data_IF_878242167227
#
_entry.id   IF_878242167227
#
_cell.length_a   1.000
_cell.length_b   1.000
_cell.length_c   1.000
_cell.angle_alpha   90.00
_cell.angle_beta   90.00
_cell.angle_gamma   90.00
#
_symmetry.space_group_name_H-M   'P 1'
#
loop_
_entity.id
_entity.type
_entity.pdbx_description
1 polymer ?
#
# COMPACT_ATOMS: atom_id res chain seq x y z
N UNK A 1 12.88 -31.50 8.99
CA UNK A 1 12.20 -30.51 8.36
C UNK A 1 13.37 -29.43 8.03
N UNK A 2 13.61 -29.46 6.16
CA UNK A 2 14.86 -28.70 5.97
C UNK A 2 14.61 -26.84 6.61
N UNK A 3 15.91 -26.45 6.54
CA UNK A 3 16.37 -25.39 7.16
C UNK A 3 15.14 -23.77 6.07
N UNK A 4 15.27 -24.35 4.75
CA UNK A 4 14.73 -23.63 3.50
C UNK A 4 13.09 -23.21 4.19
N UNK A 5 12.40 -24.22 4.10
CA UNK A 5 11.13 -24.62 4.47
C UNK A 5 10.73 -24.02 5.56
N UNK A 6 11.18 -24.21 6.71
CA UNK A 6 11.25 -22.99 8.19
C UNK A 6 10.82 -21.59 7.53
N UNK A 7 12.46 -20.91 7.18
CA UNK A 7 11.91 -19.91 6.78
C UNK A 7 11.36 -18.95 5.97
N UNK A 8 10.99 -20.01 4.85
CA UNK A 8 9.61 -19.57 3.80
C UNK A 8 8.34 -19.38 4.77
N UNK A 9 8.27 -20.76 6.04
CA UNK A 9 7.11 -20.33 6.94
C UNK A 9 7.17 -18.94 7.59
N UNK A 10 8.68 -18.83 8.59
CA UNK A 10 8.67 -17.57 8.98
C UNK A 10 8.14 -16.58 8.20
N UNK A 11 8.23 -16.10 6.93
CA UNK A 11 8.29 -14.91 6.13
C UNK A 11 6.96 -15.20 5.70
N UNK A 12 6.05 -16.43 5.47
CA UNK A 12 4.52 -16.32 5.58
C UNK A 12 3.87 -15.43 6.38
N UNK A 13 4.33 -15.73 7.62
CA UNK A 13 3.79 -15.27 9.32
C UNK A 13 3.86 -13.64 9.20
N UNK A 14 5.00 -13.28 9.05
CA UNK A 14 5.48 -11.73 8.81
C UNK A 14 4.17 -11.05 8.09
N UNK A 15 3.62 -11.39 6.30
CA UNK A 15 2.47 -11.28 5.79
C UNK A 15 1.69 -9.89 6.88
N UNK A 16 0.87 -10.98 7.51
CA UNK A 16 -0.16 -10.02 8.42
C UNK A 16 0.45 -8.78 8.85
N UNK A 17 1.56 -8.72 9.22
CA UNK A 17 2.40 -6.79 9.60
C UNK A 17 3.29 -6.25 8.40
N UNK A 18 3.16 -6.92 7.25
CA UNK A 18 3.98 -5.90 6.00
C UNK A 18 2.79 -6.12 5.12
N UNK A 19 1.96 -6.51 4.87
CA UNK A 19 0.81 -6.83 4.12
C UNK A 19 -0.85 -6.41 4.10
N UNK A 20 -0.64 -5.31 5.40
CA UNK A 20 -1.85 -4.65 6.20
C UNK A 20 -2.49 -3.91 5.30
N UNK A 21 -4.41 -4.50 5.22
CA UNK A 21 -5.27 -3.73 4.09
C UNK A 21 -5.70 -2.55 4.71
N UNK A 22 -5.65 -1.73 3.55
CA UNK A 22 -6.59 -0.63 4.26
C UNK A 22 -8.14 -0.56 3.73
N UNK A 23 -8.76 -0.01 4.68
CA UNK A 23 -10.20 0.53 3.93
C UNK A 23 -9.84 1.29 2.72
N UNK A 24 -11.36 1.46 2.48
CA UNK A 24 -11.45 2.15 1.06
C UNK A 24 -12.05 3.77 1.36
N UNK A 25 -12.50 3.85 2.91
CA UNK A 25 -12.94 5.21 3.53
C UNK A 25 -11.68 5.84 3.36
N UNK A 26 -9.86 5.81 3.16
CA UNK A 26 -9.35 6.60 3.03
C UNK A 26 -9.34 7.08 1.56
N UNK A 27 -10.18 6.86 1.03
CA UNK A 27 -10.42 7.73 -0.25
C UNK A 27 -11.42 9.08 -0.42
N UNK A 28 -11.57 8.96 0.89
CA UNK A 28 -12.62 10.40 1.03
C UNK A 28 -11.83 11.59 1.61
N UNK A 29 -10.40 10.86 2.33
CA UNK A 29 -9.08 12.36 2.33
C UNK A 29 -8.89 13.46 1.70
N UNK A 30 -8.52 13.10 0.01
CA UNK A 30 -8.57 14.63 -0.59
C UNK A 30 -9.78 15.61 -0.56
N UNK A 31 -11.36 14.91 -0.29
CA UNK A 31 -12.11 15.92 -0.18
C UNK A 31 -12.17 16.95 0.54
N UNK A 32 -11.58 16.04 2.27
CA UNK A 32 -12.05 16.51 4.01
C UNK A 32 -11.54 18.05 3.39
N UNK A 33 -10.56 18.79 2.80
CA UNK A 33 -10.16 19.98 2.84
C UNK A 33 -11.22 21.38 2.01
N UNK A 34 -11.61 20.37 0.89
CA UNK A 34 -12.29 21.25 0.18
C UNK A 34 -13.88 21.25 0.83
N UNK A 35 -14.13 20.14 1.84
CA UNK A 35 -15.59 20.14 2.67
C UNK A 35 -15.02 21.32 3.65
N UNK A 36 -14.16 20.90 4.43
CA UNK A 36 -13.83 22.27 5.20
C UNK A 36 -13.20 23.42 4.59
N UNK A 37 -13.19 24.02 3.61
CA UNK A 37 -13.09 25.55 2.64
C UNK A 37 -14.58 25.87 2.88
N UNK A 38 -15.50 25.03 2.13
CA UNK A 38 -16.88 25.35 1.63
C UNK A 38 -17.64 25.51 2.98
N UNK A 39 -17.57 24.88 4.33
CA UNK A 39 -18.27 25.02 5.32
C UNK A 39 -17.92 26.09 6.38
N UNK A 40 -16.73 26.75 5.95
CA UNK A 40 -16.26 27.92 6.65
C UNK A 40 -16.78 28.75 5.62
N UNK A 41 -16.69 29.08 4.59
CA UNK A 41 -16.87 30.12 3.98
C UNK A 41 -18.33 30.57 3.87
N UNK A 42 -19.70 29.27 4.19
CA UNK A 42 -20.98 29.71 4.69
C UNK A 42 -20.64 30.02 5.79
N UNK A 43 -20.26 29.78 6.86
CA UNK A 43 -20.40 30.62 8.24
C UNK A 43 -20.11 31.85 7.90
N UNK A 44 -18.75 31.65 7.06
CA UNK A 44 -18.12 33.65 7.20
C UNK A 44 -19.09 34.37 6.51
N UNK A 45 -19.56 33.68 5.29
CA UNK A 45 -20.33 34.35 4.46
C UNK A 45 -21.73 34.48 5.67
N UNK A 46 -22.32 33.85 6.20
CA UNK A 46 -23.09 34.03 7.07
C UNK A 46 -23.28 35.16 8.33
N UNK A 47 -22.27 34.98 8.58
CA UNK A 47 -21.62 36.09 9.52
C UNK A 47 -21.42 37.25 8.96
N UNK A 48 -21.10 37.79 7.91
CA UNK A 48 -21.17 39.08 7.34
C UNK A 48 -22.21 39.36 6.64
N UNK A 49 -23.25 38.68 6.34
CA UNK A 49 -24.79 39.22 6.18
C UNK A 49 -25.30 39.24 7.09
N UNK A 50 -25.22 38.66 8.26
CA UNK A 50 -25.75 39.00 9.28
C UNK A 50 -25.50 40.11 10.07
N UNK A 51 -24.18 40.71 10.09
CA UNK A 51 -23.61 42.15 10.35
C UNK A 51 -24.05 43.17 9.75
N UNK A 52 -23.83 43.33 8.32
CA UNK A 52 -24.60 44.32 7.51
C UNK A 52 -26.02 44.44 7.89
N UNK A 53 -26.98 43.27 7.80
CA UNK A 53 -28.14 43.84 8.03
C UNK A 53 -28.84 44.45 9.80
N UNK A 54 -27.65 44.12 10.19
CA UNK A 54 -27.34 44.61 11.89
C UNK A 54 -26.76 46.00 12.16
N UNK A 55 -26.94 46.75 10.59
CA UNK A 55 -26.49 48.22 10.94
C UNK A 55 -27.91 49.15 10.67
N UNK A 56 -28.25 49.30 12.08
CA UNK A 56 -29.27 50.30 12.49
C UNK A 56 -29.39 51.79 11.29
N UNK A 57 -30.16 52.95 11.27
CA UNK A 57 -30.27 53.88 10.22
C UNK A 57 -29.03 54.99 11.26
N UNK A 58 -28.76 55.89 10.45
CA UNK A 58 -27.78 56.83 10.31
C UNK A 58 -27.98 57.30 11.92
N UNK A 59 -27.13 57.21 12.87
CA UNK A 59 -27.38 58.21 14.34
C UNK A 59 -27.37 56.96 15.88
N UNK A 60 -27.79 55.78 15.26
CA UNK A 60 -28.11 54.72 16.56
C UNK A 60 -26.84 54.09 16.64
N UNK A 61 -26.31 54.30 17.97
CA UNK A 61 -24.83 53.22 18.20
C UNK A 61 -25.65 51.92 18.05
N UNK A 62 -25.08 51.40 17.11
CA UNK A 62 -24.90 49.86 16.97
C UNK A 62 -24.30 49.14 17.52
N UNK A 63 -25.09 48.58 18.39
CA UNK A 63 -24.43 47.53 19.42
C UNK A 63 -24.07 46.02 19.12
N UNK A 64 -24.01 46.02 17.74
CA UNK A 64 -23.35 44.64 16.81
C UNK A 64 -22.31 44.57 16.42
N UNK A 65 -21.12 44.98 16.89
CA UNK A 65 -19.70 45.26 16.72
C UNK A 65 -19.16 43.81 17.14
N UNK A 66 -19.14 43.92 19.02
CA UNK A 66 -18.81 43.01 20.16
C UNK A 66 -18.91 41.50 19.40
N UNK A 67 -20.24 41.10 19.38
CA UNK A 67 -20.55 39.95 18.61
C UNK A 67 -20.03 39.36 17.88
N UNK A 68 -20.30 40.03 16.77
CA UNK A 68 -19.86 40.28 15.43
C UNK A 68 -18.22 39.64 15.38
N UNK A 69 -17.54 39.89 15.91
CA UNK A 69 -15.97 40.29 16.05
C UNK A 69 -16.20 38.93 16.94
N UNK A 70 -16.72 38.25 17.89
CA UNK A 70 -16.77 37.12 18.71
C UNK A 70 -16.55 36.09 17.49
N UNK A 71 -17.71 36.17 16.60
CA UNK A 71 -18.40 35.42 15.97
C UNK A 71 -17.59 34.84 14.74
N UNK A 72 -16.74 35.86 14.16
CA UNK A 72 -15.87 36.05 13.14
C UNK A 72 -14.76 34.76 13.76
N UNK A 73 -13.82 35.78 14.87
CA UNK A 73 -12.84 35.03 15.71
C UNK A 73 -12.86 33.38 16.03
N UNK A 74 -14.26 33.53 16.36
CA UNK A 74 -14.52 32.04 16.95
C UNK A 74 -14.45 31.06 15.42
N UNK A 75 -14.80 31.00 14.16
CA UNK A 75 -15.09 30.90 12.48
C UNK A 75 -13.71 30.53 12.55
N UNK A 76 -12.74 31.66 12.82
CA UNK A 76 -11.46 31.72 12.17
C UNK A 76 -10.55 30.53 13.13
N UNK A 77 -10.80 30.88 14.22
CA UNK A 77 -10.16 29.58 15.20
C UNK A 77 -10.72 28.36 14.84
N UNK A 78 -12.12 27.99 14.98
CA UNK A 78 -12.98 26.67 14.45
C UNK A 78 -12.08 26.01 12.73
N UNK A 79 -11.50 26.92 11.54
CA UNK A 79 -11.12 26.46 11.05
C UNK A 79 -9.87 26.31 10.75
N UNK A 80 -9.09 26.52 11.42
CA UNK A 80 -7.57 26.63 11.92
C UNK A 80 -7.69 25.42 12.34
N UNK A 81 -8.41 24.81 13.42
CA UNK A 81 -8.29 23.14 13.78
C UNK A 81 -8.69 22.56 12.94
N UNK A 82 -9.89 22.51 12.22
CA UNK A 82 -10.48 21.61 11.14
C UNK A 82 -9.40 21.69 10.01
N UNK A 83 -8.61 22.64 9.89
CA UNK A 83 -7.59 22.40 9.04
C UNK A 83 -6.48 21.31 9.24
N UNK A 84 -6.26 22.16 10.67
CA UNK A 84 -4.98 21.11 11.67
C UNK A 84 -5.55 19.44 11.68
N UNK A 85 -6.74 18.89 12.15
CA UNK A 85 -7.25 17.81 12.19
C UNK A 85 -7.35 16.86 10.70
N UNK A 86 -7.52 17.86 9.17
CA UNK A 86 -7.26 17.23 8.11
C UNK A 86 -6.22 17.06 7.80
N UNK A 87 -5.10 17.78 8.33
CA UNK A 87 -3.90 17.24 7.80
C UNK A 87 -2.69 16.65 8.55
N UNK A 88 -3.56 15.92 10.07
CA UNK A 88 -2.95 15.25 10.67
C UNK A 88 -3.13 13.69 9.72
N UNK A 89 -4.70 13.83 9.45
CA UNK A 89 -5.19 12.60 8.66
C UNK A 89 -4.69 12.64 6.99
N UNK A 90 -4.45 13.68 6.70
CA UNK A 90 -3.26 13.69 5.11
C UNK A 90 -1.96 12.94 5.60
N UNK A 91 -1.73 12.93 6.67
CA UNK A 91 -0.06 12.38 6.95
C UNK A 91 -0.16 11.04 7.71
N UNK A 92 -1.20 10.76 8.14
CA UNK A 92 -1.22 9.43 8.48
C UNK A 92 -1.77 8.61 7.39
N UNK A 93 -2.46 9.06 6.41
CA UNK A 93 -2.59 8.31 4.99
C UNK A 93 -1.50 8.63 4.65
N UNK A 94 -0.47 9.40 4.29
CA UNK A 94 0.54 9.45 2.99
C UNK A 94 1.73 8.07 4.05
N UNK A 95 1.66 8.35 5.46
CA UNK A 95 2.62 6.92 6.38
C UNK A 95 1.99 6.00 5.91
N UNK A 96 1.09 5.43 6.03
CA UNK A 96 0.68 4.20 5.82
C UNK A 96 0.63 3.53 4.31
N UNK A 97 0.18 4.43 3.51
CA UNK A 97 0.95 4.16 2.00
C UNK A 97 2.11 3.94 1.80
N UNK A 98 2.83 4.64 2.20
CA UNK A 98 4.67 4.80 2.40
C UNK A 98 5.13 3.43 2.97
N UNK A 99 4.77 3.31 4.09
CA UNK A 99 4.72 2.18 5.59
C UNK A 99 4.80 0.86 4.91
N UNK A 100 3.61 0.57 4.14
CA UNK A 100 3.45 -0.76 3.49
C UNK A 100 3.82 -0.94 2.27
N UNK A 101 4.06 -0.35 1.15
CA UNK A 101 4.81 -0.18 0.48
C UNK A 101 6.45 -0.84 0.75
N UNK A 102 6.87 -0.06 1.68
CA UNK A 102 8.33 -0.50 2.01
C UNK A 102 8.01 -1.92 2.76
N UNK A 103 7.26 -2.30 3.54
CA UNK A 103 7.22 -3.66 4.46
C UNK A 103 6.74 -5.03 3.45
N UNK A 104 5.84 -4.68 2.70
CA UNK A 104 5.42 -5.33 1.73
C UNK A 104 6.62 -5.89 0.60
N UNK A 105 7.64 -4.77 0.26
CA UNK A 105 8.40 -4.87 -0.57
C UNK A 105 9.88 -5.64 -0.30
N UNK A 106 10.40 -5.32 1.08
CA UNK A 106 11.02 -5.98 1.68
C UNK A 106 10.79 -7.15 1.87
N UNK A 107 9.42 -7.58 2.55
CA UNK A 107 9.39 -8.91 2.93
C UNK A 107 9.05 -9.60 1.47
N UNK A 108 8.52 -9.47 0.33
CA UNK A 108 8.55 -10.22 -0.70
C UNK A 108 10.31 -10.23 -1.25
N UNK A 109 11.32 -9.44 -1.09
CA UNK A 109 12.30 -10.00 -1.39
C UNK A 109 13.10 -11.11 -0.21
N UNK A 110 12.73 -11.00 0.30
CA UNK A 110 13.22 -12.28 1.44
C UNK A 110 12.56 -13.55 1.36
N UNK A 111 10.98 -13.20 1.06
CA UNK A 111 10.13 -14.48 0.32
C UNK A 111 11.31 -14.80 -1.03
N UNK A 112 11.02 -14.46 -1.83
CA UNK A 112 11.72 -14.78 -2.91
C UNK A 112 13.50 -15.19 -3.64
N UNK A 113 13.76 -14.96 -2.09
CA UNK A 113 15.77 -15.78 -1.70
C UNK A 113 15.66 -16.42 -0.90
N UNK A 114 14.11 -16.85 -0.27
CA UNK A 114 13.89 -18.08 0.53
C UNK A 114 13.53 -19.04 -0.52
N UNK A 115 12.98 -18.76 -1.62
CA UNK A 115 12.03 -19.61 -2.53
C UNK A 115 13.36 -20.06 -3.72
N UNK A 116 14.57 -19.11 -3.67
CA UNK A 116 15.88 -19.51 -4.60
C UNK A 116 16.56 -20.64 -3.51
N UNK A 117 16.48 -20.89 -2.82
CA UNK A 117 17.25 -21.74 -1.20
C UNK A 117 16.43 -22.95 -1.19
N UNK A 118 15.40 -23.28 -1.15
CA UNK A 118 14.11 -24.14 -1.80
C UNK A 118 14.34 -25.09 -3.05
N UNK A 119 14.50 -23.91 -4.11
CA UNK A 119 14.47 -24.44 -5.27
C UNK A 119 15.97 -25.25 -5.30
N UNK A 120 16.76 -24.73 -5.00
CA UNK A 120 18.21 -25.06 -4.83
C UNK A 120 18.35 -25.93 -3.89
N UNK A 121 18.13 -26.11 -3.03
CA UNK A 121 18.09 -27.45 -2.04
C UNK A 121 17.68 -29.06 -2.77
N UNK A 122 16.44 -28.29 -3.17
CA UNK A 122 15.73 -29.87 -4.25
C UNK A 122 16.28 -30.37 -5.41
N UNK A 123 16.92 -29.18 -6.43
CA UNK A 123 17.36 -29.55 -7.26
C UNK A 123 18.89 -30.46 -7.05
N UNK A 124 19.45 -29.91 -6.11
CA UNK A 124 20.21 -30.52 -5.89
C UNK A 124 20.34 -32.10 -5.16
N UNK A 125 19.02 -32.10 -4.42
CA UNK A 125 19.05 -33.56 -4.00
C UNK A 125 18.90 -34.24 -5.12
N UNK A 126 17.59 -33.91 -5.53
CA UNK A 126 17.59 -34.36 -7.02
C UNK A 126 18.57 -35.13 -7.85
N UNK A 127 19.67 -33.93 -8.20
CA UNK A 127 20.74 -34.31 -9.26
C UNK A 127 20.08 -33.45 -10.85
N UNK A 128 19.07 -32.86 -10.45
CA UNK A 128 18.90 -31.76 -11.58
C UNK A 128 19.10 -30.00 -11.65
N UNK A 129 19.84 -30.12 -13.29
CA UNK A 129 20.30 -28.86 -13.49
C UNK A 129 19.40 -27.87 -13.27
N UNK A 130 19.48 -26.61 -12.85
CA UNK A 130 17.88 -25.50 -13.03
C UNK A 130 18.83 -24.66 -12.81
N UNK A 131 20.44 -24.34 -13.08
CA UNK A 131 21.37 -23.45 -12.92
C UNK A 131 20.82 -21.96 -13.74
N UNK A 132 20.38 -21.72 -14.78
CA UNK A 132 20.12 -21.05 -15.74
C UNK A 132 18.49 -20.07 -15.08
N UNK A 133 17.82 -21.19 -14.78
CA UNK A 133 16.52 -20.21 -14.43
C UNK A 133 16.98 -19.93 -12.22
N UNK A 134 17.65 -20.72 -11.18
CA UNK A 134 18.23 -19.96 -10.62
C UNK A 134 18.90 -18.63 -10.67
N UNK A 135 19.83 -18.39 -11.84
CA UNK A 135 20.50 -17.13 -11.65
C UNK A 135 19.39 -15.61 -12.43
N UNK A 136 18.83 -16.16 -13.08
CA UNK A 136 17.14 -15.34 -13.56
C UNK A 136 16.75 -15.12 -12.07
N UNK A 137 15.97 -15.72 -11.76
CA UNK A 137 15.59 -15.85 -10.66
C UNK A 137 16.50 -14.72 -9.23
N UNK A 138 17.60 -14.90 -9.32
CA UNK A 138 18.81 -14.36 -8.33
C UNK A 138 18.71 -12.98 -9.11
N UNK A 139 19.21 -12.98 -10.06
CA UNK A 139 19.48 -11.72 -10.80
C UNK A 139 17.78 -10.50 -10.71
N UNK A 140 16.87 -11.20 -10.55
CA UNK A 140 15.72 -10.37 -10.45
C UNK A 140 15.66 -9.90 -9.11
N UNK A 141 15.88 -10.56 -8.12
CA UNK A 141 16.06 -10.27 -6.69
C UNK A 141 16.97 -8.98 -6.34
N UNK A 142 17.94 -9.22 -7.14
CA UNK A 142 19.16 -8.55 -7.13
C UNK A 142 18.60 -6.82 -7.76
N UNK A 143 18.13 -6.74 -8.85
CA UNK A 143 17.37 -5.60 -9.33
C UNK A 143 16.16 -4.81 -8.57
N UNK A 144 15.47 -6.07 -8.65
CA UNK A 144 14.68 -5.09 -7.02
C UNK A 144 15.26 -4.77 -6.05
N UNK A 145 16.44 -5.58 -5.27
CA UNK A 145 17.15 -4.99 -4.20
C UNK A 145 17.56 -3.39 -4.25
N UNK A 146 17.69 -3.21 -5.42
CA UNK A 146 18.15 -1.71 -6.20
C UNK A 146 17.07 -0.80 -6.73
N UNK A 147 16.03 -1.42 -7.17
CA UNK A 147 14.85 -0.20 -7.69
C UNK A 147 13.69 -0.13 -6.87
N UNK A 148 13.98 -0.83 -5.88
CA UNK A 148 12.62 -0.94 -4.71
C UNK A 148 13.39 -0.81 -3.24
N UNK A 149 13.80 0.56 -2.97
CA UNK A 149 14.65 0.85 -2.20
C UNK A 149 13.44 1.52 -1.46
N UNK A 150 14.19 1.70 -0.26
CA UNK A 150 13.01 1.88 0.89
C UNK A 150 12.52 3.74 1.06
N UNK A 151 11.50 3.95 1.23
CA UNK A 151 11.22 5.58 1.51
C UNK A 151 11.03 6.11 2.63
N UNK A 152 11.70 6.98 3.67
CA UNK A 152 11.37 7.03 4.91
C UNK A 152 10.10 7.80 5.01
N UNK A 153 9.01 6.69 5.09
CA UNK A 153 7.74 6.90 5.26
C UNK A 153 7.40 7.85 6.55
N UNK A 154 8.00 8.59 7.53
CA UNK A 154 7.51 9.50 7.96
C UNK A 154 7.96 10.77 7.68
N UNK A 155 9.10 11.29 7.33
CA UNK A 155 9.51 12.07 6.42
C UNK A 155 8.32 12.41 4.93
N UNK A 156 8.37 11.74 4.29
CA UNK A 156 7.01 12.01 3.69
C UNK A 156 5.87 12.22 4.28
N UNK A 157 5.18 12.07 5.08
CA UNK A 157 4.15 12.42 6.12
C UNK A 157 4.15 13.56 6.78
N UNK A 158 5.34 13.97 7.30
CA UNK A 158 5.24 15.49 7.58
C UNK A 158 5.52 16.42 6.49
N UNK A 159 6.34 16.08 5.38
CA UNK A 159 6.28 17.26 4.60
C UNK A 159 5.31 18.12 3.62
N UNK A 160 4.04 16.64 3.74
CA UNK A 160 3.08 17.17 2.97
C UNK A 160 2.75 18.21 1.97
N UNK A 161 1.63 18.43 1.27
CA UNK A 161 1.61 19.48 0.21
C UNK A 161 2.30 18.68 -1.12
N UNK A 162 3.15 19.47 -2.18
CA UNK A 162 3.89 19.22 -2.95
C UNK A 162 4.05 17.36 -3.21
N UNK A 163 5.14 17.22 -1.52
CA UNK A 163 5.22 16.05 -1.47
C UNK A 163 4.11 14.82 -1.78
N UNK A 164 2.48 15.31 -1.79
CA UNK A 164 1.40 14.22 -1.54
C UNK A 164 1.65 14.22 -3.38
N UNK A 165 1.72 14.89 -4.49
CA UNK A 165 2.22 14.40 -5.63
C UNK A 165 3.08 13.70 -5.87
N UNK A 166 4.38 13.51 -5.16
CA UNK A 166 5.14 12.46 -5.41
C UNK A 166 5.42 11.79 -5.29
N UNK A 167 4.60 11.38 -4.04
CA UNK A 167 3.55 10.46 -3.27
C UNK A 167 3.02 9.48 -3.94
N UNK A 168 2.14 10.19 -4.83
CA UNK A 168 1.07 9.59 -5.04
C UNK A 168 1.65 8.99 -6.61
N UNK A 169 2.43 9.65 -7.28
CA UNK A 169 3.46 9.08 -8.49
C UNK A 169 4.23 8.11 -8.59
N UNK A 170 5.06 8.24 -7.18
CA UNK A 170 5.93 7.05 -7.01
C UNK A 170 5.52 5.54 -6.36
N UNK A 171 3.73 5.62 -5.74
CA UNK A 171 3.15 4.60 -5.12
C UNK A 171 2.43 3.76 -6.58
N UNK A 172 2.24 4.82 -6.93
CA UNK A 172 1.38 4.12 -7.99
C UNK A 172 2.03 3.52 -9.34
N UNK A 173 3.27 3.76 -9.44
CA UNK A 173 4.50 3.55 -10.69
C UNK A 173 5.43 2.22 -9.56
N UNK A 174 5.42 2.47 -8.57
CA UNK A 174 6.36 1.38 -7.95
C UNK A 174 5.52 0.36 -7.88
N UNK A 175 4.53 0.24 -7.31
CA UNK A 175 3.68 -0.93 -7.25
C UNK A 175 3.28 -2.10 -8.83
N UNK A 176 3.08 -0.95 -9.47
CA UNK A 176 3.24 -1.36 -11.15
C UNK A 176 4.13 -2.41 -11.17
N UNK A 177 5.84 -1.33 -11.25
CA UNK A 177 6.60 -2.04 -11.86
C UNK A 177 7.08 -3.29 -10.90
N UNK A 178 7.19 -3.38 -9.28
CA UNK A 178 6.87 -4.60 -8.82
C UNK A 178 6.02 -5.83 -8.92
N UNK A 179 4.47 -5.72 -9.25
CA UNK A 179 4.17 -6.62 -9.96
C UNK A 179 4.76 -7.28 -10.89
N UNK A 180 4.83 -6.46 -12.09
CA UNK A 180 5.35 -6.82 -13.40
C UNK A 180 7.29 -7.60 -13.09
N UNK A 181 8.07 -7.28 -12.52
CA UNK A 181 9.09 -8.34 -11.55
C UNK A 181 8.47 -9.35 -10.83
N UNK A 182 7.77 -9.16 -10.30
CA UNK A 182 7.52 -10.68 -9.50
C UNK A 182 6.98 -11.42 -10.16
N UNK A 183 6.04 -10.96 -11.51
CA UNK A 183 5.45 -12.16 -12.79
C UNK A 183 6.78 -12.86 -13.12
N UNK A 184 8.16 -11.95 -13.64
CA UNK A 184 9.34 -12.63 -14.27
C UNK A 184 9.58 -13.25 -13.31
N UNK A 185 9.86 -13.25 -12.42
CA UNK A 185 10.23 -14.11 -10.80
C UNK A 185 9.60 -15.51 -10.67
N UNK A 186 8.10 -15.34 -10.85
CA UNK A 186 7.23 -16.17 -10.94
C UNK A 186 7.16 -17.39 -11.90
N UNK A 187 7.36 -16.89 -13.37
CA UNK A 187 7.65 -17.71 -14.30
C UNK A 187 8.73 -18.46 -14.40
N UNK A 188 9.84 -17.59 -13.69
CA UNK A 188 10.79 -18.74 -13.44
C UNK A 188 11.03 -19.53 -12.26
N UNK A 189 10.82 -19.12 -11.33
CA UNK A 189 9.84 -20.17 -10.40
C UNK A 189 9.66 -21.55 -10.79
N UNK A 190 8.31 -21.15 -11.53
CA UNK A 190 7.40 -21.98 -11.72
C UNK A 190 7.86 -23.41 -12.95
N UNK A 191 9.03 -22.28 -13.78
CA UNK A 191 9.97 -23.39 -15.01
C UNK A 191 10.99 -24.51 -13.74
N UNK A 192 11.49 -23.68 -13.04
CA UNK A 192 12.54 -24.46 -11.51
C UNK A 192 11.80 -25.37 -10.94
N UNK A 193 10.46 -25.27 -10.59
CA UNK A 193 10.11 -25.93 -9.81
C UNK A 193 9.43 -27.30 -10.87
N UNK A 194 8.90 -27.12 -11.97
CA UNK A 194 8.62 -28.03 -13.00
C UNK A 194 9.50 -28.85 -13.26
N UNK A 195 11.24 -28.12 -13.13
CA UNK A 195 11.94 -28.95 -13.70
C UNK A 195 12.39 -29.93 -12.71
N UNK A 196 12.50 -29.67 -10.88
CA UNK A 196 12.79 -30.45 -10.27
C UNK A 196 11.53 -31.31 -9.99
N UNK A 197 10.20 -31.57 -11.09
CA UNK A 197 9.35 -32.78 -10.72
C UNK A 197 8.23 -31.84 -9.09
N UNK A 198 8.25 -30.50 -9.35
CA UNK A 198 7.36 -30.32 -7.77
C UNK A 198 6.70 -28.67 -8.54
N UNK A 199 5.32 -29.28 -9.57
CA UNK A 199 4.83 -28.75 -10.64
C UNK A 199 3.87 -27.47 -9.10
N UNK A 200 3.83 -26.26 -9.66
CA UNK A 200 3.26 -25.20 -8.75
C UNK A 200 2.37 -24.74 -9.21
N UNK A 201 0.75 -25.40 -9.05
CA UNK A 201 -0.05 -24.15 -9.59
C UNK A 201 -1.22 -23.30 -8.98
N UNK A 202 -0.76 -22.20 -9.48
CA UNK A 202 -1.12 -20.66 -8.67
C UNK A 202 -2.50 -20.80 -9.61
N UNK A 203 -3.40 -20.14 -8.30
CA UNK A 203 -4.62 -19.39 -8.77
C UNK A 203 -4.57 -18.06 -9.40
N UNK A 204 -5.48 -17.80 -10.68
CA UNK A 204 -5.50 -16.88 -11.67
C UNK A 204 -5.04 -15.48 -11.24
N UNK A 205 -3.64 -14.87 -11.30
CA UNK A 205 -4.27 -13.81 -10.98
C UNK A 205 -4.72 -12.63 -11.63
N UNK A 206 -6.14 -11.89 -11.24
CA UNK A 206 -6.73 -10.88 -11.64
C UNK A 206 -7.56 -9.62 -10.92
N UNK A 207 -7.51 -9.05 -10.94
CA UNK A 207 -7.05 -7.76 -12.09
C UNK A 207 -4.98 -7.82 -12.05
N UNK A 208 -4.51 -7.84 -12.87
CA UNK A 208 -3.03 -6.90 -12.63
C UNK A 208 -3.14 -5.59 -12.02
N UNK A 209 -2.24 -5.00 -11.47
CA UNK A 209 -2.02 -3.71 -11.30
C UNK A 209 -2.07 -2.93 -12.53
N UNK A 210 -2.83 -1.91 -13.28
CA UNK A 210 -2.75 -1.21 -14.33
C UNK A 210 -1.87 -0.06 -14.78
N UNK A 211 -1.13 0.20 -15.94
CA UNK A 211 -0.32 1.14 -16.28
C UNK A 211 -1.03 2.23 -16.66
N UNK A 212 -1.11 2.95 -15.43
CA UNK A 212 -1.58 4.55 -15.01
C UNK A 212 -1.05 5.85 -15.10
N UNK A 213 -1.59 6.67 -15.83
CA UNK A 213 -0.97 7.79 -16.62
C UNK A 213 -1.10 8.61 -15.22
N UNK A 214 0.11 9.34 -14.57
CA UNK A 214 0.28 10.41 -13.52
C UNK A 214 -0.03 11.51 -14.34
N UNK A 215 0.07 11.87 -15.45
CA UNK A 215 -0.07 13.05 -16.50
C UNK A 215 -1.92 13.25 -16.38
N UNK A 216 -2.59 12.27 -16.61
CA UNK A 216 -3.96 12.32 -16.64
C UNK A 216 -4.55 12.74 -15.45
N UNK A 217 -3.96 11.92 -13.91
CA UNK A 217 -4.26 11.83 -13.29
C UNK A 217 -4.33 13.20 -11.98
N UNK A 218 -3.22 13.82 -12.50
CA UNK A 218 -2.45 15.30 -11.85
C UNK A 218 -3.51 16.07 -12.40
N UNK A 219 -4.05 15.96 -14.43
CA UNK A 219 -4.50 17.07 -14.66
C UNK A 219 -5.99 16.80 -14.11
N UNK A 220 -6.77 16.06 -13.68
CA UNK A 220 -7.95 15.18 -13.56
C UNK A 220 -8.26 15.97 -12.12
N UNK A 221 -6.89 15.76 -10.61
CA UNK A 221 -7.17 16.34 -9.86
C UNK A 221 -7.44 17.77 -9.62
N UNK A 222 -6.26 18.38 -10.84
CA UNK A 222 -6.23 20.19 -10.90
C UNK A 222 -7.51 20.54 -11.59
N UNK A 223 -8.29 20.19 -12.26
CA UNK A 223 -9.64 20.98 -13.24
C UNK A 223 -10.88 20.62 -12.22
N UNK A 224 -10.47 19.12 -11.41
CA UNK A 224 -11.81 18.85 -10.74
C UNK A 224 -11.98 19.59 -9.07
N UNK A 225 -10.66 20.56 -9.15
CA UNK A 225 -11.05 21.09 -7.87
C UNK A 225 -10.59 20.05 -6.75
N UNK A 226 -9.64 19.13 -7.08
CA UNK A 226 -9.37 17.74 -5.93
C UNK A 226 -10.65 16.87 -5.88
N UNK A 227 -12.11 17.19 -6.56
CA UNK A 227 -12.87 15.38 -6.49
C UNK A 227 -12.13 14.21 -7.40
N UNK A 228 -11.32 14.44 -8.27
CA UNK A 228 -10.71 13.52 -8.98
C UNK A 228 -9.85 12.28 -8.00
N UNK A 229 -9.22 13.39 -6.86
CA UNK A 229 -8.08 13.15 -5.99
C UNK A 229 -8.61 12.23 -4.75
N UNK A 230 -10.54 12.10 -4.91
CA UNK A 230 -11.16 10.98 -4.18
C UNK A 230 -10.38 9.50 -5.38
N UNK A 231 -10.62 9.45 -6.22
CA UNK A 231 -10.39 8.21 -7.29
C UNK A 231 -9.23 8.32 -7.58
N UNK A 232 -8.32 8.62 -7.04
CA UNK A 232 -6.42 8.65 -7.22
C UNK A 232 -6.38 7.73 -5.94
N UNK A 233 -6.79 8.44 -4.16
CA UNK A 233 -6.35 7.64 -3.34
C UNK A 233 -7.40 6.53 -3.09
N UNK A 234 -8.36 6.35 -4.13
CA UNK A 234 -9.18 4.76 -4.10
C UNK A 234 -8.06 3.95 -4.58
N UNK A 235 -7.60 4.49 -6.25
CA UNK A 235 -6.86 3.02 -6.70
C UNK A 235 -5.55 3.02 -5.91
N UNK A 236 -4.98 3.96 -5.52
CA UNK A 236 -3.61 3.77 -4.25
C UNK A 236 -3.58 3.05 -3.13
N UNK A 237 -5.33 2.83 -2.58
CA UNK A 237 -5.13 1.91 -1.34
C UNK A 237 -5.79 0.43 -2.45
N UNK A 238 -6.41 0.26 -3.44
CA UNK A 238 -7.30 -0.80 -3.85
C UNK A 238 -6.49 -2.08 -4.49
N UNK A 239 -5.48 -1.01 -5.43
CA UNK A 239 -4.52 -2.09 -6.43
C UNK A 239 -4.22 -2.76 -5.54
N UNK A 240 -2.92 -2.04 -4.12
CA UNK A 240 -2.38 -3.21 -3.19
C UNK A 240 -3.08 -4.03 -2.78
N UNK A 241 -3.86 -3.36 -1.85
CA UNK A 241 -5.13 -4.33 -1.31
C UNK A 241 -4.80 -5.54 -1.66
N UNK A 242 -5.22 -5.68 -3.34
CA UNK A 242 -5.79 -6.66 -4.38
C UNK A 242 -4.77 -7.64 -4.38
N UNK A 243 -3.65 -7.21 -4.66
CA UNK A 243 -2.09 -7.53 -4.73
C UNK A 243 -1.79 -8.37 -3.73
N UNK A 244 -2.02 -8.15 -2.70
CA UNK A 244 -1.74 -8.63 -1.31
C UNK A 244 -2.67 -9.94 -1.48
N UNK A 245 -3.88 -9.51 -1.43
CA UNK A 245 -4.65 -11.03 -1.56
C UNK A 245 -4.72 -11.80 -2.55
N UNK A 246 -4.08 -11.62 -3.84
CA UNK A 246 -3.55 -12.46 -4.35
C UNK A 246 -1.81 -13.44 -4.54
N UNK A 247 -1.31 -12.14 -3.99
CA UNK A 247 0.41 -12.64 -2.81
C UNK A 247 0.28 -13.42 -1.99
N UNK A 248 -1.14 -13.63 -0.69
CA UNK A 248 -0.78 -14.47 0.19
C UNK A 248 -1.81 -16.05 -0.18
N UNK A 249 -2.65 -15.81 -1.94
CA UNK A 249 -3.57 -17.12 -1.88
C UNK A 249 -2.11 -17.86 -2.81
N UNK A 250 -1.18 -17.02 -3.36
CA UNK A 250 -0.02 -17.79 -3.67
C UNK A 250 0.81 -18.10 -2.98
N UNK A 251 1.32 -17.96 -2.06
CA UNK A 251 2.09 -18.11 -1.45
C UNK A 251 1.51 -19.17 0.00
N UNK A 252 0.28 -19.47 -0.04
CA UNK A 252 -0.26 -20.19 1.09
C UNK A 252 -0.53 -21.59 -0.19
N UNK A 253 -0.34 -21.33 -1.42
CA UNK A 253 -0.29 -22.62 -2.80
C UNK A 253 1.22 -22.91 -2.55
N UNK A 254 2.06 -22.38 -2.73
CA UNK A 254 3.44 -22.82 -2.48
C UNK A 254 3.98 -23.26 -1.42
N UNK A 255 3.65 -23.46 0.16
CA UNK A 255 3.70 -23.83 1.15
C UNK A 255 2.87 -25.22 0.97
N UNK A 256 1.75 -24.94 0.87
CA UNK A 256 1.14 -26.01 0.41
C UNK A 256 1.79 -27.17 -0.37
N UNK A 257 1.93 -26.99 -1.50
CA UNK A 257 2.53 -27.92 -2.53
C UNK A 257 3.93 -28.12 -2.06
N UNK A 258 4.99 -27.26 -1.46
CA UNK A 258 6.47 -28.05 -1.24
C UNK A 258 6.77 -28.60 0.48
N UNK A 259 5.90 -27.81 1.21
CA UNK A 259 5.40 -28.99 2.47
C UNK A 259 4.97 -30.30 2.20
N UNK A 260 4.05 -30.75 1.60
CA UNK A 260 3.59 -31.75 1.00
C UNK A 260 4.46 -32.64 0.25
N UNK A 261 5.71 -32.26 -0.12
CA UNK A 261 7.26 -32.54 -0.96
C UNK A 261 8.03 -32.99 0.25
N UNK A 262 8.24 -32.64 1.54
CA UNK A 262 9.00 -33.20 2.45
C UNK A 262 8.10 -34.73 2.76
N UNK A 263 9.25 -35.28 2.94
CA UNK A 263 8.99 -37.16 3.31
C UNK A 263 8.01 -36.65 4.15
N UNK A 264 6.93 -37.19 5.15
CA UNK A 264 6.01 -37.49 6.32
C UNK A 264 7.18 -38.14 7.25
N UNK A 265 6.95 -38.17 8.20
CA UNK A 265 8.69 -38.93 8.95
C UNK A 265 8.37 -40.29 9.41
N UNK A 266 9.34 -41.04 9.26
CA UNK A 266 9.41 -42.55 8.47
C UNK A 266 8.09 -42.61 9.88
N UNK A 267 7.48 -43.53 8.92
CA UNK A 267 6.38 -44.41 10.25
C UNK A 267 7.03 -45.19 11.86
N UNK A 268 6.67 -44.61 12.89
CA UNK A 268 7.14 -45.05 13.79
C UNK A 268 6.73 -46.35 14.00
N UNK A 269 8.26 -47.06 14.24
CA UNK A 269 8.29 -48.89 13.86
C UNK A 269 7.13 -49.13 14.96
N UNK A 270 6.10 -50.07 14.79
CA UNK A 270 5.19 -50.39 15.69
C UNK A 270 5.78 -51.54 16.73
N UNK A 271 6.01 -50.88 17.89
CA UNK A 271 6.02 -51.65 19.38
C UNK A 271 6.16 -53.02 18.71
N UNK A 272 7.32 -53.88 19.53
CA UNK A 272 7.26 -55.70 19.50
C UNK A 272 5.83 -56.07 20.19
N UNK A 273 4.66 -57.31 19.68
CA UNK A 273 4.08 -57.92 20.52
C UNK A 273 4.28 -58.67 21.66
N UNK A 274 3.86 -58.41 22.79
CA UNK A 274 4.31 -58.83 24.24
C UNK A 274 3.99 -60.49 24.21
#
# INVERSE_FOLDING_TARGET
MSIPIENLRRDLRTRLESDKQMSGAWAIVPLLPVIVGVVVFVVVLTAVISAINSIGPPGTTTTGSPALGAALAGSIFLLYFLYFVVLVLVSVLIFKLVSRRNTHFNRQILLQEDIITMAKEIAAKKGVDVSILLNNMERNVREARLEEGEKNATLYALLYGFVWIYTAYFLMKDFFKHERREDLFINDMLRAFNAVGVPINFPYRNPPIPDRSFALYFVLTLITGSIFGVYWVYVLVTDPNNHFRQQMLMEDTIMAQLSSTSPLASPIPSAPPN
#
